data_IF_965156371064
#
_entry.id   IF_965156371064
#
_cell.length_a   1.000
_cell.length_b   1.000
_cell.length_c   1.000
_cell.angle_alpha   90.00
_cell.angle_beta   90.00
_cell.angle_gamma   90.00
#
_symmetry.space_group_name_H-M   'P 1'
#
loop_
_entity.id
_entity.type
_entity.pdbx_description
1 polymer ?
#
# COMPACT_ATOMS: atom_id res chain seq x y z
N UNK A 1 5.04 -12.75 12.02
CA UNK A 1 4.29 -12.87 10.87
C UNK A 1 2.82 -11.78 10.73
N UNK A 2 2.69 -10.91 10.06
CA UNK A 2 2.11 -9.78 10.62
C UNK A 2 0.73 -9.74 9.62
N UNK A 3 0.62 -10.21 8.81
CA UNK A 3 -0.98 -10.72 8.08
C UNK A 3 -0.94 -11.63 6.67
N UNK A 4 -1.92 -12.10 6.52
CA UNK A 4 -1.82 -13.12 4.83
C UNK A 4 -2.26 -11.98 3.27
N UNK A 5 -1.40 -12.06 2.50
CA UNK A 5 -1.94 -11.57 1.10
C UNK A 5 -2.56 -12.74 0.06
N UNK A 6 -4.00 -11.97 0.29
CA UNK A 6 -5.24 -12.92 -0.82
C UNK A 6 -5.66 -11.64 -1.68
N UNK A 7 -6.45 -12.69 -2.82
CA UNK A 7 -7.52 -12.29 -3.59
C UNK A 7 -8.25 -12.60 -2.89
N UNK A 8 -9.63 -11.97 -2.71
CA UNK A 8 -11.25 -12.04 -2.68
C UNK A 8 -11.41 -12.45 -3.70
N UNK A 9 -12.67 -13.10 -4.18
CA UNK A 9 -13.76 -13.62 -4.90
C UNK A 9 -14.08 -12.45 -6.23
N UNK A 10 -14.36 -11.23 -5.82
CA UNK A 10 -14.22 -9.66 -6.81
C UNK A 10 -12.92 -9.06 -7.17
N UNK A 11 -12.10 -10.16 -7.07
CA UNK A 11 -10.43 -10.00 -7.33
C UNK A 11 -9.34 -8.99 -6.84
N UNK A 12 -9.88 -8.45 -5.76
CA UNK A 12 -9.36 -7.09 -4.98
C UNK A 12 -8.46 -8.05 -4.10
N UNK A 13 -6.79 -7.32 -4.27
CA UNK A 13 -5.60 -8.04 -3.42
C UNK A 13 -6.34 -7.24 -1.73
N UNK A 14 -6.19 -8.43 -1.03
CA UNK A 14 -5.83 -7.86 0.31
C UNK A 14 -4.96 -8.26 1.23
N UNK A 15 -4.84 -7.63 2.24
CA UNK A 15 -3.79 -7.77 3.37
C UNK A 15 -4.93 -8.44 4.68
N UNK A 16 -4.71 -9.71 4.89
CA UNK A 16 -5.69 -10.42 6.44
C UNK A 16 -4.75 -10.27 7.47
N UNK A 17 -5.54 -10.41 8.57
CA UNK A 17 -5.36 -10.32 9.94
C UNK A 17 -5.15 -12.19 9.57
N UNK A 18 -4.38 -12.71 10.65
CA UNK A 18 -3.95 -14.16 11.03
C UNK A 18 -5.19 -14.48 11.61
N UNK A 19 -5.45 -13.94 13.09
CA UNK A 19 -6.37 -14.83 13.60
C UNK A 19 -7.45 -15.23 13.22
N UNK A 20 -8.18 -15.15 12.08
CA UNK A 20 -8.93 -15.50 11.10
C UNK A 20 -10.33 -14.97 11.09
N UNK A 21 -10.33 -14.01 11.60
CA UNK A 21 -11.61 -12.55 11.45
C UNK A 21 -11.67 -12.26 10.17
N UNK A 22 -12.46 -12.36 9.42
CA UNK A 22 -13.17 -12.00 7.63
C UNK A 22 -12.66 -10.62 7.71
N UNK A 23 -12.22 -9.32 8.07
CA UNK A 23 -12.16 -8.46 7.78
C UNK A 23 -10.65 -8.18 7.39
N UNK A 24 -10.87 -7.39 6.31
CA UNK A 24 -9.02 -7.14 5.57
C UNK A 24 -8.66 -6.29 6.39
N UNK A 25 -7.53 -5.89 6.69
CA UNK A 25 -6.70 -5.05 7.46
C UNK A 25 -6.42 -3.23 6.38
N UNK A 26 -6.25 -4.31 5.24
CA UNK A 26 -6.44 -2.98 3.97
C UNK A 26 -6.61 -3.87 2.43
N UNK A 27 -7.14 -2.91 1.12
CA UNK A 27 -7.40 -3.58 0.13
C UNK A 27 -6.88 -2.64 -1.02
N UNK A 28 -6.80 -3.40 -2.32
CA UNK A 28 -6.72 -2.73 -3.07
C UNK A 28 -7.21 -3.48 -4.28
N UNK A 29 -7.37 -2.78 -5.29
CA UNK A 29 -8.03 -2.98 -6.59
C UNK A 29 -7.42 -3.24 -7.92
N UNK A 30 -8.25 -4.14 -8.49
CA UNK A 30 -7.21 -5.78 -9.62
C UNK A 30 -8.02 -6.00 -10.67
N UNK A 31 -8.41 -5.89 -11.82
CA UNK A 31 -7.40 -5.22 -12.61
C UNK A 31 -6.91 -3.87 -12.14
N UNK A 32 -5.81 -3.28 -12.24
CA UNK A 32 -5.65 -1.34 -11.79
C UNK A 32 -6.09 -1.23 -13.20
N UNK A 33 -6.55 0.24 -12.63
CA UNK A 33 -7.12 1.15 -14.23
C UNK A 33 -5.74 1.55 -15.18
N UNK A 34 -6.56 1.56 -16.17
CA UNK A 34 -5.21 1.89 -17.36
C UNK A 34 -4.73 3.27 -17.22
N UNK A 35 -3.29 3.17 -16.91
CA UNK A 35 -2.93 4.52 -16.55
C UNK A 35 -2.67 4.85 -15.29
N UNK A 36 -2.67 3.69 -14.56
CA UNK A 36 -2.00 3.63 -12.81
C UNK A 36 -1.27 3.50 -12.54
N UNK A 37 -0.18 4.41 -12.16
CA UNK A 37 1.39 3.46 -11.92
C UNK A 37 1.14 2.50 -10.73
N UNK A 38 0.78 3.42 -9.65
CA UNK A 38 0.39 2.46 -8.27
C UNK A 38 -1.25 2.50 -7.99
N UNK A 39 -1.98 1.28 -7.79
CA UNK A 39 -3.02 1.32 -6.92
C UNK A 39 -3.11 1.21 -5.31
N UNK A 40 -3.54 2.01 -4.46
CA UNK A 40 -3.50 1.58 -2.98
C UNK A 40 -5.01 2.27 -2.20
N UNK A 41 -4.73 2.08 -0.94
CA UNK A 41 -5.48 2.18 -0.17
C UNK A 41 -4.48 2.58 1.43
N UNK A 42 -5.35 2.91 2.14
CA UNK A 42 -5.08 3.03 3.71
C UNK A 42 -6.32 2.40 4.63
N UNK A 43 -5.86 1.70 5.80
CA UNK A 43 -6.64 1.19 6.57
C UNK A 43 -6.42 1.10 8.20
N UNK A 44 -7.22 1.23 8.94
CA UNK A 44 -6.94 1.07 10.30
C UNK A 44 -7.82 0.24 11.22
N UNK A 45 -7.17 0.01 12.52
CA UNK A 45 -8.12 -1.21 13.23
C UNK A 45 -8.25 -0.46 14.28
N UNK A 46 -9.64 0.00 14.61
CA UNK A 46 -9.97 0.98 15.61
C UNK A 46 -9.55 2.03 15.68
N UNK A 47 -10.05 2.85 16.55
CA UNK A 47 -9.68 4.45 16.74
C UNK A 47 -8.25 4.92 17.31
N UNK A 48 -7.53 3.53 17.58
CA UNK A 48 -6.43 4.48 18.51
C UNK A 48 -4.88 3.43 17.54
N UNK A 49 -5.40 2.15 17.46
CA UNK A 49 -3.77 1.49 17.65
C UNK A 49 -2.42 1.27 16.58
N UNK A 50 -3.64 0.57 15.33
CA UNK A 50 -2.32 0.76 14.07
C UNK A 50 -3.40 1.28 12.79
N UNK A 51 -2.00 2.17 11.81
CA UNK A 51 -2.55 2.01 10.10
C UNK A 51 -1.81 1.07 9.51
N UNK A 52 -2.26 1.08 8.48
CA UNK A 52 -1.93 -0.10 7.03
C UNK A 52 -1.71 0.77 6.24
N UNK A 53 -0.90 0.93 5.30
CA UNK A 53 -0.39 1.65 3.92
C UNK A 53 -0.76 0.28 3.39
N UNK A 54 -1.14 0.17 2.07
CA UNK A 54 -0.84 -0.73 1.16
C UNK A 54 -1.63 -0.90 -0.42
N UNK A 55 -0.93 -1.56 -1.09
CA UNK A 55 -0.89 -1.05 -3.01
C UNK A 55 -0.39 -2.04 -3.72
N UNK A 56 -0.46 -1.91 -4.69
CA UNK A 56 0.15 -2.79 -6.15
C UNK A 56 0.82 -1.49 -7.25
N UNK A 57 2.41 -2.21 -6.84
CA UNK A 57 2.98 -1.24 -8.10
C UNK A 57 2.71 -1.89 -9.49
N UNK A 58 2.09 -1.18 -10.37
CA UNK A 58 2.20 -1.84 -11.56
C UNK A 58 3.09 -1.10 -12.71
N UNK A 59 3.94 0.18 -12.30
CA UNK A 59 4.61 0.35 -13.32
C UNK A 59 5.81 -0.38 -12.59
N UNK A 60 6.90 -1.20 -13.65
CA UNK A 60 7.93 -1.75 -13.56
C UNK A 60 9.13 -1.11 -13.17
N UNK A 61 9.32 -0.03 -14.06
CA UNK A 61 10.02 1.26 -13.09
C UNK A 61 10.32 2.22 -11.52
N UNK A 62 9.61 1.54 -10.83
CA UNK A 62 9.60 1.91 -9.35
C UNK A 62 9.98 0.94 -8.70
N UNK A 63 10.72 1.16 -8.22
CA UNK A 63 11.93 0.15 -7.38
C UNK A 63 11.78 1.01 -6.17
N UNK A 64 11.30 2.00 -5.71
CA UNK A 64 11.22 2.63 -4.12
C UNK A 64 9.30 3.19 -3.78
N UNK A 65 9.29 2.72 -2.60
CA UNK A 65 8.38 3.21 -2.40
C UNK A 65 8.18 4.47 -1.33
N UNK A 66 7.50 5.34 -0.86
CA UNK A 66 7.70 6.00 0.48
C UNK A 66 5.90 6.30 0.55
N UNK A 67 5.79 6.45 1.83
CA UNK A 67 4.63 6.70 2.37
C UNK A 67 4.76 8.31 3.55
N UNK A 68 4.40 9.59 2.77
CA UNK A 68 3.68 10.51 3.56
C UNK A 68 2.37 10.96 4.19
N UNK A 69 2.74 11.76 4.58
CA UNK A 69 1.63 11.81 6.03
C UNK A 69 1.53 13.30 6.09
N UNK A 70 0.50 13.96 6.61
CA UNK A 70 0.67 15.16 7.21
C UNK A 70 1.56 15.49 8.37
N UNK A 71 2.31 14.47 8.56
CA UNK A 71 2.95 14.16 10.22
C UNK A 71 3.98 13.34 10.41
N UNK A 72 3.88 12.42 9.30
CA UNK A 72 5.18 11.35 9.18
C UNK A 72 5.43 11.23 8.43
N UNK A 73 6.94 10.57 7.81
CA UNK A 73 7.70 10.12 6.58
C UNK A 73 7.82 8.45 6.64
N UNK A 74 7.48 8.03 5.50
CA UNK A 74 7.82 6.45 5.71
C UNK A 74 8.99 6.45 4.06
N UNK A 75 9.76 6.11 4.73
CA UNK A 75 10.72 5.52 3.54
C UNK A 75 11.42 4.50 3.31
N UNK A 76 11.20 3.62 4.48
CA UNK A 76 10.91 2.06 4.78
C UNK A 76 10.06 1.38 4.26
N UNK A 77 9.56 1.25 3.65
CA UNK A 77 7.96 0.79 2.53
C UNK A 77 8.72 -0.84 1.94
N UNK A 78 8.62 -1.75 2.30
CA UNK A 78 9.06 -2.45 1.98
C UNK A 78 8.14 -3.05 0.47
N UNK A 79 8.63 -3.58 -0.73
CA UNK A 79 8.38 -4.23 -2.01
C UNK A 79 8.16 -6.03 -1.66
N UNK A 80 7.00 -6.54 -1.85
CA UNK A 80 6.92 -7.68 -2.05
C UNK A 80 6.19 -8.49 -3.28
N UNK A 81 6.70 -9.04 -3.73
CA UNK A 81 6.46 -10.18 -5.04
C UNK A 81 5.52 -10.88 -4.27
N UNK A 82 4.49 -11.36 -5.56
CA UNK A 82 4.03 -12.56 -5.68
C UNK A 82 2.74 -12.96 -6.64
N UNK A 83 2.97 -14.16 -7.68
CA UNK A 83 2.31 -14.43 -8.55
C UNK A 83 2.90 -13.33 -9.58
N UNK A 84 4.34 -12.81 -10.07
CA UNK A 84 4.10 -11.91 -11.02
C UNK A 84 4.05 -9.99 -10.31
N UNK A 85 2.95 -10.04 -9.63
CA UNK A 85 2.65 -8.96 -9.58
C UNK A 85 3.83 -8.31 -8.07
N UNK A 86 3.32 -6.88 -8.20
CA UNK A 86 4.53 -5.95 -7.01
C UNK A 86 3.38 -5.58 -6.39
N UNK A 87 3.92 -5.64 -4.96
CA UNK A 87 2.74 -5.06 -3.78
C UNK A 87 4.01 -4.10 -2.93
N UNK A 88 3.25 -3.12 -1.77
CA UNK A 88 3.86 -2.58 -0.55
C UNK A 88 3.30 -2.81 0.18
N UNK A 89 3.79 -3.05 1.46
CA UNK A 89 2.84 -2.46 2.63
C UNK A 89 3.47 -2.18 3.75
N UNK A 90 3.28 -1.07 4.24
CA UNK A 90 3.70 -0.45 5.81
C UNK A 90 2.61 -0.53 6.61
N UNK A 91 2.73 -1.10 8.01
CA UNK A 91 2.16 -0.94 9.07
C UNK A 91 3.31 -0.05 10.16
N UNK A 92 2.09 0.93 10.59
CA UNK A 92 2.87 2.30 11.84
C UNK A 92 1.62 2.02 13.00
N UNK A 93 2.04 2.30 13.93
CA UNK A 93 1.52 2.21 15.62
C UNK A 93 0.52 3.73 15.12
N UNK A 94 -0.77 3.96 15.79
CA UNK A 94 -1.66 4.91 15.92
C UNK A 94 -2.45 5.04 14.68
N UNK A 95 -3.53 6.12 14.37
CA UNK A 95 -4.25 6.32 13.48
C UNK A 95 -4.22 6.45 11.94
N UNK A 96 -4.56 6.34 10.87
CA UNK A 96 -4.52 6.94 9.46
C UNK A 96 -4.66 8.59 9.47
N UNK A 97 -3.30 9.10 9.37
CA UNK A 97 -3.67 10.22 8.96
C UNK A 97 -3.47 10.77 7.45
N UNK A 98 -4.14 11.96 7.59
CA UNK A 98 -4.45 12.34 6.14
C UNK A 98 -3.48 13.71 6.12
N UNK A 99 -3.04 14.16 4.66
CA UNK A 99 -3.90 13.78 3.80
C UNK A 99 -2.36 12.50 3.76
N UNK A 100 -2.43 11.75 2.49
CA UNK A 100 -1.67 10.57 2.37
C UNK A 100 -0.91 10.90 1.20
N UNK A 101 0.49 10.83 0.84
CA UNK A 101 1.34 10.92 -0.54
C UNK A 101 2.11 9.61 -0.36
N UNK A 102 1.66 8.69 -1.41
CA UNK A 102 2.21 7.63 -1.55
C UNK A 102 3.34 8.20 -2.94
N UNK A 103 4.74 7.72 -3.15
CA UNK A 103 5.20 8.23 -3.66
C UNK A 103 6.27 6.75 -4.22
N UNK A 104 6.16 6.96 -5.78
CA UNK A 104 7.19 5.70 -6.50
C UNK A 104 8.26 6.44 -7.06
N UNK A 105 9.36 5.76 -7.05
CA UNK A 105 10.49 6.28 -7.32
C UNK A 105 11.59 5.25 -8.22
N UNK A 106 12.09 5.55 -9.38
CA UNK A 106 12.92 4.62 -9.97
C UNK A 106 14.31 4.12 -9.11
N UNK A 107 14.70 3.25 -9.71
CA UNK A 107 16.22 2.70 -9.24
C UNK A 107 17.42 4.41 -9.31
N UNK A 108 17.28 5.29 -9.83
CA UNK A 108 17.94 6.76 -10.29
C UNK A 108 17.65 7.63 -8.69
N UNK A 109 16.34 7.19 -8.61
CA UNK A 109 15.66 8.48 -7.26
C UNK A 109 14.85 9.53 -8.10
N UNK A 110 14.54 8.97 -9.22
CA UNK A 110 13.53 9.72 -10.52
C UNK A 110 12.14 9.94 -9.58
N UNK A 111 11.17 11.07 -9.40
CA UNK A 111 9.71 10.70 -8.77
C UNK A 111 9.26 10.41 -10.51
N UNK A 112 8.43 8.66 -10.29
CA UNK A 112 7.22 8.17 -11.10
C UNK A 112 6.11 8.60 -10.66
N UNK A 113 5.74 8.33 -9.85
CA UNK A 113 4.53 8.76 -9.22
C UNK A 113 4.58 9.11 -7.73
N UNK A 114 3.13 9.93 -7.49
CA UNK A 114 2.84 10.49 -6.58
C UNK A 114 1.24 11.04 -6.70
N UNK A 115 0.57 10.66 -4.94
CA UNK A 115 -0.86 10.53 -5.33
C UNK A 115 -1.78 12.20 -5.04
N UNK A 116 -0.59 12.96 -4.42
CA UNK A 116 -0.60 14.13 -4.33
C UNK A 116 -0.31 14.88 -6.14
N UNK A 117 -0.70 15.73 -6.37
CA UNK A 117 -0.32 16.63 -7.19
C UNK A 117 0.27 17.70 -7.01
N UNK A 118 1.61 17.89 -7.62
CA UNK A 118 2.65 19.24 -6.74
C UNK A 118 2.04 20.28 -7.74
#
# INVERSE_FOLDING_TARGET
MIGELSQNWLGFWEIRDKSGNENALSSTYYPPEKGDEITWSAGGEGETETAYYFGQVINPKINKITVETKENFYEDVPLITSNENRFFFKKVNGQVITPINIKGFSNTGELLFSTLLE
#
